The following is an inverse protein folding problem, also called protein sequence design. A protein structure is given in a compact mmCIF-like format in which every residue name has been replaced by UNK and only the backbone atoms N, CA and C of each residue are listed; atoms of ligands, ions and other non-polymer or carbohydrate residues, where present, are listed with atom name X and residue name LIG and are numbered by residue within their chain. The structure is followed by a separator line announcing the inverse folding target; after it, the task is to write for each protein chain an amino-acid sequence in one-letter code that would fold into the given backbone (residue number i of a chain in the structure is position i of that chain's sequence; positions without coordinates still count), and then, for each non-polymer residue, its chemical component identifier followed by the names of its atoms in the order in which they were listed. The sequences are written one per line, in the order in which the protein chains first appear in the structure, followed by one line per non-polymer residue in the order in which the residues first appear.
data_IF_826775404386
#
_entry.id   IF_826775404386
#
_cell.length_a   1.000
_cell.length_b   1.000
_cell.length_c   1.000
_cell.angle_alpha   90.00
_cell.angle_beta   90.00
_cell.angle_gamma   90.00
#
_symmetry.space_group_name_H-M   'P 1'
#
loop_
_entity.id
_entity.type
_entity.pdbx_description
1 polymer ?
#
# COMPACT_ATOMS: atom_id res chain seq x y z
N UNK A 1 21.33 55.14 -23.95
CA UNK A 1 20.58 53.80 -24.06
C UNK A 1 20.95 53.21 -23.12
N UNK A 2 20.38 53.15 -21.53
CA UNK A 2 21.23 52.18 -20.42
C UNK A 2 20.67 50.79 -20.23
N UNK A 3 21.80 50.28 -20.51
CA UNK A 3 21.95 48.76 -20.42
C UNK A 3 21.59 48.38 -18.59
N UNK A 4 20.42 47.90 -18.63
CA UNK A 4 19.84 47.11 -17.31
C UNK A 4 20.75 46.50 -16.66
N UNK A 5 21.58 46.71 -15.49
CA UNK A 5 22.56 45.87 -15.09
C UNK A 5 21.87 44.48 -14.46
N UNK A 6 20.89 43.51 -14.86
CA UNK A 6 21.02 42.68 -14.67
C UNK A 6 21.57 41.79 -13.12
N UNK A 7 20.63 42.14 -12.13
CA UNK A 7 21.67 41.37 -10.77
C UNK A 7 21.83 40.13 -10.59
N UNK A 8 23.36 40.04 -10.92
CA UNK A 8 23.32 38.41 -11.03
C UNK A 8 23.27 37.29 -9.84
N UNK A 9 23.33 38.08 -8.64
CA UNK A 9 23.28 37.46 -7.39
C UNK A 9 21.54 36.94 -7.60
N UNK A 10 20.54 38.03 -7.78
CA UNK A 10 19.47 37.88 -7.52
C UNK A 10 18.57 37.13 -8.83
N UNK A 11 19.33 36.39 -10.05
CA UNK A 11 19.11 35.49 -10.92
C UNK A 11 19.41 34.49 -10.08
N UNK A 12 21.02 34.18 -9.57
CA UNK A 12 21.18 32.96 -8.73
C UNK A 12 20.39 32.45 -7.47
N UNK A 13 19.97 33.83 -6.97
CA UNK A 13 19.02 33.47 -6.07
C UNK A 13 17.86 32.50 -6.08
N UNK A 14 17.20 33.54 -7.36
CA UNK A 14 15.53 32.40 -8.23
C UNK A 14 16.33 31.43 -8.69
N UNK A 15 16.80 31.10 -9.27
CA UNK A 15 17.41 29.39 -9.67
C UNK A 15 17.74 28.55 -9.11
N UNK A 16 17.84 29.12 -7.32
CA UNK A 16 18.39 28.49 -6.46
C UNK A 16 17.25 28.22 -5.70
N UNK A 17 16.20 28.64 -5.49
CA UNK A 17 14.91 28.90 -5.10
C UNK A 17 14.13 27.46 -6.21
N UNK A 18 14.13 27.99 -6.94
CA UNK A 18 13.67 27.23 -8.21
C UNK A 18 14.21 25.71 -7.82
N UNK A 19 15.27 25.30 -8.20
CA UNK A 19 15.70 23.92 -8.21
C UNK A 19 15.36 23.49 -6.30
N UNK A 20 15.53 24.16 -5.53
CA UNK A 20 15.21 23.61 -4.35
C UNK A 20 13.80 23.03 -4.80
N UNK A 21 12.91 24.14 -4.97
CA UNK A 21 11.57 23.58 -5.17
C UNK A 21 11.40 22.56 -5.87
N UNK A 22 11.76 22.21 -7.32
CA UNK A 22 11.57 21.41 -8.07
C UNK A 22 11.99 20.16 -6.96
N UNK A 23 13.35 19.98 -6.50
CA UNK A 23 13.95 18.97 -5.95
C UNK A 23 12.77 18.47 -4.99
N UNK A 24 12.21 19.09 -3.98
CA UNK A 24 11.51 19.23 -2.81
C UNK A 24 9.88 18.86 -3.90
N UNK A 25 9.57 18.54 -4.80
CA UNK A 25 8.64 18.07 -5.80
C UNK A 25 8.59 16.96 -6.04
N UNK A 26 9.98 16.58 -6.60
CA UNK A 26 10.54 15.01 -6.98
C UNK A 26 10.39 14.34 -5.58
N UNK A 27 11.21 14.54 -4.86
CA UNK A 27 11.16 13.66 -3.59
C UNK A 27 9.88 13.35 -2.73
N UNK A 28 8.66 14.63 -3.11
CA UNK A 28 7.44 14.64 -2.69
C UNK A 28 6.62 13.17 -3.50
N UNK A 29 6.92 13.36 -4.46
CA UNK A 29 6.36 12.62 -5.50
C UNK A 29 6.72 11.26 -5.84
N UNK A 30 7.92 10.77 -5.54
CA UNK A 30 8.78 9.71 -5.21
C UNK A 30 8.17 9.14 -3.93
N UNK A 31 8.10 9.77 -2.76
CA UNK A 31 7.58 8.81 -1.89
C UNK A 31 6.23 8.48 -1.69
N UNK A 32 5.21 9.17 -2.05
CA UNK A 32 3.73 9.32 -2.78
C UNK A 32 3.88 7.45 -3.68
N UNK A 33 4.32 7.93 -4.89
CA UNK A 33 4.84 6.58 -5.59
C UNK A 33 5.33 5.14 -4.79
N UNK A 34 6.37 5.29 -4.05
CA UNK A 34 6.17 3.86 -2.95
C UNK A 34 5.72 3.82 -2.27
N UNK A 35 4.74 5.06 -1.48
CA UNK A 35 4.23 4.11 -0.54
C UNK A 35 2.60 3.40 -1.39
N UNK A 36 1.92 4.11 -2.18
CA UNK A 36 1.49 3.05 -3.13
C UNK A 36 1.89 1.87 -3.97
N UNK A 37 3.07 1.71 -4.21
CA UNK A 37 3.80 0.57 -4.52
C UNK A 37 3.89 -0.36 -3.39
N UNK A 38 4.13 -0.09 -2.39
CA UNK A 38 3.98 -0.76 -1.14
C UNK A 38 2.48 -1.63 -0.63
N UNK A 39 1.74 -0.59 -0.32
CA UNK A 39 0.57 -0.52 -0.39
C UNK A 39 -0.02 -1.58 -1.25
N UNK A 40 0.19 -1.48 -3.00
CA UNK A 40 -0.45 -2.70 -3.41
C UNK A 40 0.33 -4.08 -3.41
N UNK A 41 1.87 -3.65 -2.56
CA UNK A 41 2.44 -5.06 -3.02
C UNK A 41 1.66 -6.02 -2.11
N UNK A 42 1.34 -4.84 -0.64
CA UNK A 42 0.95 -5.72 0.79
C UNK A 42 -0.51 -6.52 0.11
N UNK A 43 -1.20 -5.96 -0.40
CA UNK A 43 -2.65 -6.18 -0.97
C UNK A 43 -2.17 -7.64 -1.69
N UNK A 44 -1.40 -7.39 -2.98
CA UNK A 44 -1.34 -8.59 -3.81
C UNK A 44 -0.77 -9.88 -2.77
N UNK A 45 -0.05 -9.55 -1.76
CA UNK A 45 0.61 -10.59 -0.77
C UNK A 45 -0.31 -10.80 0.24
N UNK A 46 -1.60 -10.29 0.45
CA UNK A 46 -2.39 -10.18 2.03
C UNK A 46 -2.69 -11.87 1.99
N UNK A 47 -3.05 -12.59 0.75
CA UNK A 47 -3.91 -14.06 1.02
C UNK A 47 -2.79 -14.72 1.21
N UNK A 48 -1.29 -14.40 1.05
CA UNK A 48 -0.14 -15.85 1.13
C UNK A 48 0.16 -14.97 2.21
N UNK A 49 0.37 -13.75 2.87
CA UNK A 49 0.45 -13.88 4.22
C UNK A 49 -0.27 -14.22 5.58
N UNK A 50 -1.84 -13.82 5.04
CA UNK A 50 -2.92 -14.84 5.62
C UNK A 50 -2.11 -16.37 5.90
N UNK A 51 -2.57 -16.67 4.75
CA UNK A 51 -2.11 -18.13 4.61
C UNK A 51 -0.84 -18.50 5.44
N UNK A 52 0.49 -17.93 5.90
CA UNK A 52 1.06 -18.40 6.53
C UNK A 52 1.32 -17.84 7.76
N UNK A 53 0.96 -16.66 8.27
CA UNK A 53 -0.26 -16.30 9.80
C UNK A 53 -0.63 -17.74 10.08
N UNK A 54 -2.27 -17.80 9.52
CA UNK A 54 -2.97 -18.92 9.80
C UNK A 54 -2.35 -20.29 10.07
N UNK A 55 -1.79 -20.88 9.45
CA UNK A 55 -0.66 -22.12 9.29
C UNK A 55 0.27 -22.06 10.42
N UNK A 56 0.93 -20.75 10.58
CA UNK A 56 1.65 -20.36 11.68
C UNK A 56 1.40 -20.65 12.93
N UNK A 57 -0.37 -20.69 13.35
CA UNK A 57 -0.93 -20.82 14.69
C UNK A 57 -1.49 -21.86 15.06
N UNK A 58 -1.19 -22.94 14.01
CA UNK A 58 -1.84 -24.73 14.01
C UNK A 58 0.07 -25.15 14.35
N UNK A 59 1.26 -24.49 14.15
CA UNK A 59 2.16 -25.13 13.84
C UNK A 59 3.32 -24.50 15.20
N UNK A 60 2.20 -23.37 15.64
CA UNK A 60 2.90 -23.07 17.25
C UNK A 60 3.69 -23.99 18.42
N UNK A 61 2.89 -25.07 18.76
CA UNK A 61 3.72 -26.31 19.33
C UNK A 61 4.54 -26.99 18.73
N UNK A 62 4.76 -26.96 17.48
CA UNK A 62 5.82 -27.80 16.26
C UNK A 62 6.79 -27.37 16.45
N UNK A 63 6.78 -25.74 17.07
CA UNK A 63 8.23 -24.96 16.73
C UNK A 63 9.29 -25.02 18.20
N UNK A 64 8.14 -25.52 19.18
CA UNK A 64 9.05 -26.23 20.68
C UNK A 64 9.62 -27.01 20.68
N UNK A 65 9.32 -27.82 19.80
CA UNK A 65 9.66 -29.27 19.01
C UNK A 65 10.86 -29.44 18.43
N UNK A 66 11.07 -28.44 17.60
CA UNK A 66 12.22 -27.71 17.12
C UNK A 66 13.60 -28.14 17.79
N UNK A 67 14.31 -28.78 17.96
CA UNK A 67 15.63 -29.51 18.15
C UNK A 67 16.24 -28.38 18.42
N UNK A 68 17.19 -29.39 19.18
CA UNK A 68 18.38 -28.19 20.29
C UNK A 68 19.72 -27.81 19.54
N UNK A 69 19.64 -28.77 18.33
CA UNK A 69 20.68 -28.40 17.67
C UNK A 69 20.39 -26.80 16.51
N UNK A 70 19.16 -26.34 16.53
CA UNK A 70 19.08 -25.49 15.31
C UNK A 70 19.71 -24.09 15.95
N UNK A 71 20.29 -23.48 15.24
CA UNK A 71 21.16 -22.03 15.61
C UNK A 71 19.33 -21.63 16.61
N UNK A 72 20.20 -21.11 17.67
CA UNK A 72 18.94 -19.70 18.33
C UNK A 72 19.03 -18.31 17.49
N UNK A 73 19.95 -18.48 16.86
CA UNK A 73 19.81 -16.68 15.80
C UNK A 73 18.54 -17.43 14.64
N UNK A 74 18.65 -18.41 14.33
CA UNK A 74 17.51 -18.60 12.73
C UNK A 74 16.25 -18.70 13.82
N UNK A 75 16.25 -19.34 15.00
CA UNK A 75 14.95 -19.55 15.25
C UNK A 75 14.22 -17.98 16.04
N UNK A 76 15.07 -17.46 16.48
CA UNK A 76 14.61 -15.80 16.42
C UNK A 76 14.36 -15.21 15.62
N UNK A 77 15.25 -15.29 14.16
CA UNK A 77 14.48 -14.40 13.26
C UNK A 77 13.57 -15.26 12.66
N UNK A 78 13.24 -16.25 12.54
CA UNK A 78 11.94 -16.62 11.89
C UNK A 78 10.60 -16.11 13.50
N UNK A 79 10.79 -16.15 14.04
CA UNK A 79 10.15 -15.63 15.13
C UNK A 79 10.08 -14.16 15.14
N UNK A 80 10.89 -13.37 15.23
CA UNK A 80 10.62 -11.79 14.48
C UNK A 80 10.03 -11.72 12.97
N UNK A 81 10.22 -12.34 12.15
CA UNK A 81 9.86 -12.46 10.97
C UNK A 81 7.82 -12.28 11.12
N UNK A 82 7.68 -13.41 11.95
CA UNK A 82 6.27 -14.05 12.07
C UNK A 82 5.57 -13.07 12.90
N UNK A 83 6.03 -12.23 13.86
CA UNK A 83 5.32 -11.35 14.88
C UNK A 83 5.47 -10.45 13.92
N UNK A 84 6.28 -9.66 12.96
CA UNK A 84 5.87 -8.60 12.20
C UNK A 84 4.78 -9.20 11.07
N UNK A 85 4.80 -9.47 10.66
CA UNK A 85 3.50 -10.36 9.52
C UNK A 85 2.18 -10.62 9.89
N UNK A 86 2.10 -11.11 11.63
CA UNK A 86 1.11 -10.56 12.38
C UNK A 86 0.12 -9.65 12.10
N UNK A 87 1.85 -8.45 13.14
CA UNK A 87 1.17 -6.88 12.97
C UNK A 87 0.75 -6.65 11.19
N UNK A 88 0.99 -7.09 10.53
CA UNK A 88 1.14 -6.47 9.52
C UNK A 88 -0.27 -6.74 8.83
N UNK A 89 -0.75 -8.00 8.73
CA UNK A 89 -2.49 -8.57 8.92
C UNK A 89 -3.19 -7.70 9.37
N UNK A 90 -3.22 -7.92 10.93
CA UNK A 90 -4.38 -6.57 11.73
C UNK A 90 -4.00 -5.44 11.38
N UNK A 91 -3.07 -5.11 10.72
CA UNK A 91 -2.93 -3.27 10.55
C UNK A 91 -4.15 -3.72 9.19
N UNK A 92 -3.71 -4.38 8.11
CA UNK A 92 -4.38 -4.52 6.88
C UNK A 92 -5.55 -4.42 6.87
N UNK A 93 -6.62 -5.33 7.77
CA UNK A 93 -7.41 -5.86 8.32
C UNK A 93 -8.22 -4.34 8.87
N UNK A 94 -7.68 -3.78 9.86
CA UNK A 94 -7.98 -2.92 10.28
C UNK A 94 -8.40 -1.37 9.41
N UNK A 95 -7.59 -1.30 8.29
CA UNK A 95 -7.44 -0.39 6.94
C UNK A 95 -8.60 -0.95 6.28
N UNK A 96 -8.83 -2.17 5.59
CA UNK A 96 -9.79 -2.29 5.40
C UNK A 96 -11.25 -2.13 5.70
N UNK A 97 -11.30 -2.09 6.62
CA UNK A 97 -12.53 -2.18 7.18
C UNK A 97 -13.17 -0.73 7.56
N UNK A 98 -11.85 -0.36 8.00
CA UNK A 98 -12.13 1.63 7.76
C UNK A 98 -12.45 2.16 6.16
N UNK A 99 -12.10 1.67 5.05
CA UNK A 99 -12.04 1.94 4.09
C UNK A 99 -13.39 1.64 3.62
N UNK A 100 -14.19 0.41 3.82
CA UNK A 100 -15.41 0.19 3.84
C UNK A 100 -16.70 0.59 4.26
N UNK A 101 -15.99 0.74 5.60
CA UNK A 101 -17.04 2.23 6.82
C UNK A 101 -17.41 3.36 6.00
N UNK A 102 -15.63 3.68 5.44
CA UNK A 102 -15.62 5.19 5.08
C UNK A 102 -16.59 5.27 3.44
N UNK A 103 -16.43 4.33 2.64
CA UNK A 103 -17.15 3.94 1.49
C UNK A 103 -18.57 3.69 1.43
N UNK A 104 -19.09 3.12 2.48
CA UNK A 104 -20.67 2.95 2.45
C UNK A 104 -21.26 4.45 2.83
N UNK A 105 -20.34 5.15 4.01
CA UNK A 105 -20.89 6.41 4.42
C UNK A 105 -21.09 7.25 3.17
N UNK A 106 -19.85 6.85 2.15
CA UNK A 106 -19.96 7.94 1.05
C UNK A 106 -20.55 7.43 0.37
N UNK A 107 -21.75 6.69 0.65
CA UNK A 107 -22.39 6.09 -1.05
C UNK A 107 -22.08 5.51 -1.72
N UNK A 108 -20.63 4.97 -1.86
CA UNK A 108 -19.62 4.57 -2.72
C UNK A 108 -19.07 2.92 -2.50
N UNK A 109 -20.00 2.41 -1.90
CA UNK A 109 -19.18 0.43 -1.50
C UNK A 109 -19.23 -0.11 -3.01
N UNK A 110 -19.81 0.26 -3.87
CA UNK A 110 -18.62 -0.39 -5.20
C UNK A 110 -17.56 -0.53 -5.16
N UNK A 111 -16.68 0.46 -5.03
CA UNK A 111 -15.43 1.31 -4.58
C UNK A 111 -14.33 0.39 -3.50
N UNK A 112 -14.88 -0.27 -2.58
CA UNK A 112 -14.47 -1.25 -1.58
C UNK A 112 -15.15 -2.65 -2.14
N UNK A 113 -15.90 -2.56 -2.84
CA UNK A 113 -15.96 -4.08 -3.19
C UNK A 113 -15.09 -4.50 -4.63
N UNK A 114 -14.65 -3.44 -5.37
CA UNK A 114 -13.67 -3.71 -6.07
C UNK A 114 -12.11 -4.45 -5.57
N UNK A 115 -11.85 -3.13 -4.25
CA UNK A 115 -10.46 -3.86 -3.81
C UNK A 115 -10.87 -5.62 -3.01
N UNK A 116 -12.12 -5.71 -2.69
CA UNK A 116 -12.44 -6.72 -1.85
C UNK A 116 -12.63 -8.12 -3.45
N UNK A 117 -12.89 -7.74 -4.18
CA UNK A 117 -12.91 -8.83 -5.51
C UNK A 117 -11.99 -8.88 -5.99
N UNK A 118 -10.98 -7.91 -6.38
CA UNK A 118 -9.24 -8.29 -7.04
C UNK A 118 -8.14 -8.45 -6.14
N UNK A 119 -8.44 -8.38 -4.47
CA UNK A 119 -7.17 -8.99 -3.80
C UNK A 119 -8.10 -9.66 -2.53
N UNK A 120 -8.61 -9.87 -1.86
CA UNK A 120 -9.61 -10.31 -0.65
C UNK A 120 -9.96 -11.91 -1.33
N UNK A 121 -10.24 -12.18 -2.49
CA UNK A 121 -11.25 -13.48 -2.86
C UNK A 121 -10.21 -14.54 -2.91
N UNK A 122 -10.22 -15.48 -2.08
CA UNK A 122 -9.42 -16.78 -2.07
C UNK A 122 -9.64 -17.24 -3.38
N UNK A 123 -10.84 -17.59 -3.67
CA UNK A 123 -11.67 -17.97 -4.74
C UNK A 123 -10.58 -17.54 -6.32
N UNK A 124 -10.46 -16.86 -6.18
CA UNK A 124 -9.95 -15.99 -7.62
C UNK A 124 -8.24 -15.35 -7.69
N UNK A 125 -7.71 -15.74 -6.42
CA UNK A 125 -5.95 -15.55 -6.42
C UNK A 125 -4.99 -15.80 -7.68
N UNK A 126 -5.76 -16.87 -8.16
CA UNK A 126 -4.65 -17.59 -9.16
C UNK A 126 -5.70 -16.96 -10.32
N UNK A 127 -6.24 -16.82 -10.51
CA UNK A 127 -7.18 -15.81 -11.56
C UNK A 127 -5.84 -14.84 -12.55
N UNK A 128 -5.32 -14.91 -13.70
CA UNK A 128 -4.87 -13.49 -14.52
C UNK A 128 -5.93 -12.62 -14.45
N UNK A 129 -4.86 -11.30 -14.00
CA UNK A 129 -5.36 -9.72 -13.78
C UNK A 129 -6.26 -9.28 -14.62
N UNK A 130 -6.05 -9.83 -15.84
CA UNK A 130 -6.68 -8.91 -17.30
C UNK A 130 -7.88 -10.19 -17.18
N UNK A 131 -8.23 -11.10 -17.02
CA UNK A 131 -9.53 -11.57 -16.77
C UNK A 131 -10.19 -10.77 -15.54
N UNK A 132 -9.59 -11.29 -14.37
CA UNK A 132 -10.08 -10.88 -13.36
C UNK A 132 -10.85 -9.84 -13.11
N UNK A 133 -10.03 -8.21 -13.87
CA UNK A 133 -10.87 -6.88 -14.29
C UNK A 133 -12.02 -7.33 -14.70
N UNK A 134 -12.53 -8.30 -15.67
CA UNK A 134 -13.59 -8.19 -16.74
C UNK A 134 -14.42 -8.80 -15.54
N UNK A 135 -13.97 -9.74 -14.89
CA UNK A 135 -14.98 -10.06 -14.16
C UNK A 135 -16.17 -9.20 -13.38
N UNK A 136 -14.80 -8.82 -12.37
CA UNK A 136 -15.31 -7.88 -11.40
C UNK A 136 -16.05 -6.40 -12.07
N UNK A 137 -15.78 -6.01 -13.55
CA UNK A 137 -16.31 -4.81 -14.26
C UNK A 137 -17.82 -5.74 -14.46
N UNK A 138 -18.28 -6.69 -15.05
CA UNK A 138 -19.59 -7.26 -15.06
C UNK A 138 -20.13 -7.73 -14.28
N UNK A 139 -19.80 -8.00 -12.47
CA UNK A 139 -20.56 -8.18 -11.45
C UNK A 139 -20.80 -6.87 -10.38
N UNK A 140 -20.10 -5.75 -11.21
CA UNK A 140 -20.12 -4.36 -9.98
C UNK A 140 -21.07 -3.17 -11.39
N UNK A 141 -21.40 -3.80 -12.54
CA UNK A 141 -21.97 -3.22 -13.46
C UNK A 141 -21.49 -2.13 -14.25
N UNK A 142 -19.95 -2.13 -14.24
CA UNK A 142 -18.66 -0.49 -14.67
C UNK A 142 -17.90 -1.46 -15.68
N UNK A 143 -17.47 -0.06 -16.66
CA UNK A 143 -16.46 -0.64 -17.43
C UNK A 143 -14.98 -1.19 -16.31
N UNK A 144 -14.43 -1.92 -17.07
CA UNK A 144 -12.93 -2.06 -16.81
C UNK A 144 -12.25 -0.80 -16.49
N UNK A 145 -11.92 -0.06 -17.23
CA UNK A 145 -11.62 1.23 -16.54
C UNK A 145 -12.18 2.25 -15.57
N UNK A 146 -13.30 1.48 -15.34
CA UNK A 146 -13.84 2.32 -13.83
C UNK A 146 -13.37 1.47 -12.91
N UNK A 147 -13.38 -0.09 -12.89
CA UNK A 147 -12.44 -1.04 -11.89
C UNK A 147 -11.13 -0.46 -11.64
N UNK A 148 -10.07 -0.39 -12.56
CA UNK A 148 -8.91 0.24 -12.56
C UNK A 148 -8.81 1.60 -11.81
N UNK A 149 -9.47 2.19 -12.12
CA UNK A 149 -9.53 3.79 -11.75
C UNK A 149 -9.72 3.54 -9.89
N UNK A 150 -10.67 2.81 -9.54
CA UNK A 150 -11.21 2.56 -8.18
C UNK A 150 -10.42 2.10 -7.54
N UNK A 151 -9.70 0.83 -8.04
CA UNK A 151 -8.78 0.35 -7.46
C UNK A 151 -7.49 1.04 -7.22
N UNK A 152 -7.55 1.90 -8.22
CA UNK A 152 -5.99 3.12 -7.83
C UNK A 152 -6.21 4.45 -6.65
N UNK A 153 -7.80 4.57 -6.89
CA UNK A 153 -8.22 5.25 -5.51
C UNK A 153 -7.99 4.79 -4.19
N UNK A 154 -8.91 3.58 -4.05
CA UNK A 154 -8.64 2.79 -3.20
C UNK A 154 -7.32 2.32 -2.48
N UNK A 155 -6.70 1.76 -3.44
CA UNK A 155 -5.02 1.87 -2.96
C UNK A 155 -4.54 3.54 -1.94
N UNK A 156 -5.07 4.03 -2.70
CA UNK A 156 -4.30 5.55 -2.26
C UNK A 156 -4.97 5.87 -0.86
N UNK A 157 -6.15 5.95 -1.02
CA UNK A 157 -6.64 5.85 0.52
C UNK A 157 -5.86 5.02 1.65
N UNK A 158 -5.70 3.58 1.25
CA UNK A 158 -5.47 2.83 1.96
C UNK A 158 -3.99 2.82 2.31
N UNK A 159 -3.31 3.61 1.50
CA UNK A 159 -1.74 4.03 1.89
C UNK A 159 -1.61 5.03 2.81
N UNK A 160 -2.64 5.79 2.66
CA UNK A 160 -2.97 6.75 3.59
C UNK A 160 -3.02 5.94 4.97
N UNK A 161 -4.14 5.15 5.35
CA UNK A 161 -4.69 4.26 6.23
C UNK A 161 -3.36 3.80 7.20
N UNK A 162 -2.60 2.97 6.15
CA UNK A 162 -1.91 2.28 6.56
C UNK A 162 -0.30 3.12 7.25
N UNK A 163 0.05 3.95 6.49
CA UNK A 163 1.54 4.46 6.76
C UNK A 163 0.63 5.93 8.04
N UNK A 164 -0.54 6.29 8.13
CA UNK A 164 -0.61 7.40 9.03
C UNK A 164 -0.46 8.45 8.71
N UNK A 165 0.32 9.33 9.58
CA UNK A 165 1.13 11.27 9.39
C UNK A 165 1.74 10.92 8.63
N UNK A 166 2.20 9.30 8.39
CA UNK A 166 4.05 9.14 7.91
C UNK A 166 2.99 9.31 6.36
N UNK A 167 1.74 8.56 6.35
CA UNK A 167 1.09 8.44 4.88
C UNK A 167 0.59 9.62 4.63
N UNK A 168 0.45 10.74 5.42
CA UNK A 168 -0.07 12.22 4.90
C UNK A 168 1.31 13.29 5.14
N UNK A 169 1.19 14.28 4.39
CA UNK A 169 1.76 14.93 3.91
C UNK A 169 1.81 16.24 4.60
N UNK A 170 1.94 16.56 6.49
CA UNK A 170 1.88 17.27 7.18
C UNK A 170 3.05 18.18 6.77
N UNK A 171 2.86 19.56 6.28
CA UNK A 171 3.97 20.45 5.98
C UNK A 171 3.93 21.21 7.72
N UNK A 172 4.81 20.16 8.56
CA UNK A 172 4.79 21.06 10.12
C UNK A 172 6.33 21.67 10.23
#
# INVERSE_FOLDING_TARGET
MGKSKVNTHEIAKIAAREALKEFKEEERQRVKRTRYQNTELLLKNYLSLLDHYENSKDKASDIMELDDDMDEVIVKAIKKSRIRTAIMITQIETCLEILRLRMSAKGQPEKYQVIKSLYLDKARRDMPYGELVKVVAEEIHCGEATVRRWKKEMITELSVLIFGVDGLKLDI
#
